data_IF_556540248821
#
_entry.id   IF_556540248821
#
_cell.length_a   1.000
_cell.length_b   1.000
_cell.length_c   1.000
_cell.angle_alpha   90.00
_cell.angle_beta   90.00
_cell.angle_gamma   90.00
#
_symmetry.space_group_name_H-M   'P 1'
#
loop_
_entity.id
_entity.type
_entity.pdbx_description
1 polymer ?
#
# COMPACT_ATOMS: atom_id res chain seq x y z
N UNK A 1 -4.60 -26.27 -66.21
CA UNK A 1 -5.58 -27.04 -67.22
C UNK A 1 -6.14 -28.41 -66.83
N UNK A 2 -5.41 -29.05 -66.47
CA UNK A 2 -5.58 -30.44 -66.58
C UNK A 2 -6.73 -31.19 -65.77
N UNK A 3 -7.26 -30.09 -64.30
CA UNK A 3 -7.61 -30.49 -63.06
C UNK A 3 -8.90 -30.03 -63.66
N UNK A 4 -9.02 -28.95 -64.36
CA UNK A 4 -10.64 -28.72 -64.71
C UNK A 4 -11.36 -29.61 -65.60
N UNK A 5 -10.85 -30.08 -66.60
CA UNK A 5 -11.11 -31.31 -67.77
C UNK A 5 -11.57 -32.78 -66.87
N UNK A 6 -10.16 -33.46 -66.00
CA UNK A 6 -11.00 -34.19 -65.25
C UNK A 6 -12.14 -33.93 -64.54
N UNK A 7 -12.54 -33.07 -63.51
CA UNK A 7 -13.47 -31.92 -63.09
C UNK A 7 -15.11 -32.57 -63.79
N UNK A 8 -14.79 -32.44 -65.18
CA UNK A 8 -15.53 -32.09 -66.01
C UNK A 8 -16.10 -33.69 -66.65
N UNK A 9 -15.22 -34.13 -66.48
CA UNK A 9 -15.05 -35.95 -67.04
C UNK A 9 -16.03 -36.39 -65.91
N UNK A 10 -15.72 -35.60 -64.62
CA UNK A 10 -16.15 -37.05 -63.61
C UNK A 10 -17.80 -36.48 -63.80
N UNK A 11 -17.91 -35.09 -63.95
CA UNK A 11 -19.64 -34.48 -63.77
C UNK A 11 -19.89 -35.34 -65.13
N UNK A 12 -19.84 -35.28 -66.36
CA UNK A 12 -20.36 -36.10 -67.42
C UNK A 12 -20.49 -37.60 -66.92
N UNK A 13 -19.71 -38.33 -66.36
CA UNK A 13 -20.12 -39.40 -66.36
C UNK A 13 -20.82 -39.52 -65.51
N UNK A 14 -21.34 -38.90 -64.09
CA UNK A 14 -22.13 -38.94 -63.23
C UNK A 14 -23.48 -38.46 -63.72
N UNK A 15 -23.83 -37.33 -64.79
CA UNK A 15 -24.77 -37.31 -65.30
C UNK A 15 -25.07 -38.30 -66.41
N UNK A 16 -24.33 -38.81 -66.92
CA UNK A 16 -24.94 -39.56 -67.84
C UNK A 16 -25.56 -41.42 -67.06
N UNK A 17 -25.01 -41.44 -66.12
CA UNK A 17 -25.41 -41.97 -65.20
C UNK A 17 -27.17 -42.10 -64.60
N UNK A 18 -27.39 -40.67 -64.37
CA UNK A 18 -28.57 -39.92 -63.74
C UNK A 18 -29.77 -40.11 -65.19
N UNK A 19 -29.65 -39.94 -66.21
CA UNK A 19 -30.13 -39.60 -67.57
C UNK A 19 -30.60 -41.55 -67.85
N UNK A 20 -32.22 -41.25 -67.45
CA UNK A 20 -33.01 -42.73 -68.23
C UNK A 20 -32.85 -42.82 -69.20
N UNK A 21 -32.59 -44.05 -69.97
CA UNK A 21 -32.46 -44.93 -71.56
C UNK A 21 -33.31 -44.52 -71.94
N UNK A 22 -34.99 -44.42 -71.40
CA UNK A 22 -36.27 -43.97 -72.25
C UNK A 22 -36.83 -43.11 -71.52
N UNK A 23 -37.35 -42.44 -72.87
CA UNK A 23 -37.55 -40.74 -72.92
C UNK A 23 -38.23 -40.27 -72.64
N UNK A 24 -39.65 -40.95 -72.29
CA UNK A 24 -40.61 -40.80 -71.46
C UNK A 24 -40.78 -40.84 -69.89
N UNK A 25 -39.78 -42.03 -69.14
CA UNK A 25 -39.08 -42.24 -67.76
C UNK A 25 -38.33 -41.03 -67.43
N UNK A 26 -37.13 -40.33 -68.64
CA UNK A 26 -36.20 -39.61 -68.93
C UNK A 26 -36.68 -38.06 -68.42
N UNK A 27 -37.24 -37.24 -68.66
CA UNK A 27 -38.56 -36.59 -68.28
C UNK A 27 -38.93 -36.20 -67.31
N UNK A 28 -38.87 -37.41 -66.48
CA UNK A 28 -40.04 -37.58 -65.23
C UNK A 28 -38.79 -37.49 -64.10
N UNK A 29 -37.47 -38.38 -63.97
CA UNK A 29 -36.74 -38.68 -63.37
C UNK A 29 -35.56 -37.36 -63.18
N UNK A 30 -35.55 -37.05 -63.93
CA UNK A 30 -34.75 -35.72 -64.70
C UNK A 30 -35.11 -34.52 -63.76
N UNK A 31 -36.62 -34.01 -63.65
CA UNK A 31 -36.59 -33.21 -63.56
C UNK A 31 -36.68 -33.34 -61.59
N UNK A 32 -37.22 -34.49 -61.04
CA UNK A 32 -36.80 -34.70 -59.91
C UNK A 32 -34.75 -34.65 -59.08
N UNK A 33 -34.79 -34.85 -59.79
CA UNK A 33 -33.26 -34.83 -59.76
C UNK A 33 -32.75 -33.43 -59.98
N UNK A 34 -32.96 -32.24 -60.09
CA UNK A 34 -32.90 -31.29 -60.25
C UNK A 34 -33.68 -30.15 -59.57
N UNK A 35 -34.80 -30.79 -59.50
CA UNK A 35 -35.95 -30.57 -58.05
C UNK A 35 -35.11 -30.27 -56.54
N UNK A 36 -34.34 -31.85 -56.07
CA UNK A 36 -33.77 -31.77 -55.40
C UNK A 36 -32.38 -31.81 -55.15
N UNK A 37 -31.68 -31.30 -56.01
CA UNK A 37 -30.38 -30.34 -56.45
C UNK A 37 -30.45 -29.09 -55.98
N UNK A 38 -31.82 -28.70 -56.38
CA UNK A 38 -31.89 -27.15 -56.36
C UNK A 38 -32.34 -27.06 -54.63
N UNK A 39 -32.95 -27.92 -54.49
CA UNK A 39 -33.18 -27.65 -52.38
C UNK A 39 -32.41 -28.18 -51.86
N UNK A 40 -31.30 -28.62 -52.75
CA UNK A 40 -29.62 -28.91 -51.55
C UNK A 40 -29.03 -27.94 -51.51
N UNK A 41 -29.24 -27.01 -52.91
CA UNK A 41 -28.37 -25.74 -52.89
C UNK A 41 -29.15 -24.88 -52.00
N UNK A 42 -30.53 -24.09 -52.32
CA UNK A 42 -31.45 -23.49 -51.14
C UNK A 42 -30.76 -23.88 -49.87
N UNK A 43 -30.61 -25.29 -49.62
CA UNK A 43 -30.46 -25.66 -48.09
C UNK A 43 -28.91 -25.06 -47.72
N UNK A 44 -28.42 -25.62 -48.39
CA UNK A 44 -26.49 -24.98 -48.17
C UNK A 44 -26.57 -23.86 -48.34
N UNK A 45 -26.88 -22.95 -49.13
CA UNK A 45 -27.18 -21.48 -49.16
C UNK A 45 -27.71 -20.79 -47.72
N UNK A 46 -28.59 -21.19 -47.25
CA UNK A 46 -29.21 -21.04 -45.99
C UNK A 46 -28.51 -21.31 -44.63
N UNK A 47 -27.82 -22.30 -44.96
CA UNK A 47 -26.38 -22.62 -44.36
C UNK A 47 -25.32 -21.89 -43.90
N UNK A 48 -24.81 -21.75 -45.11
CA UNK A 48 -23.60 -20.51 -45.44
C UNK A 48 -24.17 -19.46 -44.84
N UNK A 49 -25.08 -18.62 -44.92
CA UNK A 49 -25.56 -17.65 -44.30
C UNK A 49 -25.44 -17.01 -42.98
N UNK A 50 -26.58 -18.78 -42.35
CA UNK A 50 -26.26 -18.92 -41.10
C UNK A 50 -24.50 -18.82 -40.21
N UNK A 51 -23.79 -19.77 -40.89
CA UNK A 51 -23.05 -19.24 -40.26
C UNK A 51 -21.82 -17.80 -40.43
N UNK A 52 -22.12 -17.13 -42.02
CA UNK A 52 -21.71 -16.21 -41.72
C UNK A 52 -22.13 -15.65 -40.93
N UNK A 53 -23.38 -15.33 -40.54
CA UNK A 53 -23.89 -14.73 -39.37
C UNK A 53 -22.94 -15.22 -37.98
N UNK A 54 -23.10 -16.39 -37.90
CA UNK A 54 -22.58 -17.01 -36.85
C UNK A 54 -20.86 -16.65 -36.26
N UNK A 55 -20.38 -16.49 -37.60
CA UNK A 55 -18.77 -15.77 -37.31
C UNK A 55 -18.18 -13.94 -36.96
N UNK A 56 -19.39 -13.40 -37.44
CA UNK A 56 -19.76 -12.30 -37.53
C UNK A 56 -20.11 -12.21 -36.05
N UNK A 57 -20.84 -12.73 -35.21
CA UNK A 57 -21.12 -12.74 -33.69
C UNK A 57 -20.09 -13.07 -32.87
N UNK A 58 -19.24 -14.01 -33.46
CA UNK A 58 -17.59 -14.26 -32.66
C UNK A 58 -16.89 -13.51 -33.20
N UNK A 59 -16.84 -12.69 -33.69
CA UNK A 59 -15.57 -11.36 -34.23
C UNK A 59 -16.23 -10.34 -33.08
N UNK A 60 -17.63 -9.95 -33.12
CA UNK A 60 -17.77 -8.69 -32.37
C UNK A 60 -17.62 -9.56 -31.17
N UNK A 61 -17.87 -10.74 -30.32
CA UNK A 61 -17.33 -11.06 -29.03
C UNK A 61 -15.55 -10.86 -29.01
N UNK A 62 -15.09 -11.20 -29.45
CA UNK A 62 -13.48 -11.52 -29.59
C UNK A 62 -13.15 -10.05 -29.43
N UNK A 63 -13.86 -8.57 -30.12
CA UNK A 63 -13.25 -7.38 -30.22
C UNK A 63 -13.84 -7.01 -28.64
N UNK A 64 -14.77 -7.45 -28.17
CA UNK A 64 -15.28 -6.78 -26.94
C UNK A 64 -14.28 -7.27 -25.89
N UNK A 65 -14.12 -8.72 -25.43
CA UNK A 65 -13.19 -9.30 -24.97
C UNK A 65 -11.62 -8.78 -25.34
N UNK A 66 -11.26 -8.44 -26.39
CA UNK A 66 -9.82 -8.07 -26.73
C UNK A 66 -9.89 -6.10 -25.73
N UNK A 67 -11.03 -5.54 -25.66
CA UNK A 67 -11.35 -4.27 -25.32
C UNK A 67 -10.97 -4.28 -23.46
N UNK A 68 -11.83 -5.27 -23.23
CA UNK A 68 -12.09 -4.98 -22.04
C UNK A 68 -10.58 -5.80 -21.24
N UNK A 69 -10.02 -6.94 -21.73
CA UNK A 69 -8.40 -7.81 -21.58
C UNK A 69 -7.81 -6.29 -21.49
N UNK A 70 -7.54 -4.99 -22.63
CA UNK A 70 -6.41 -3.63 -23.01
C UNK A 70 -6.95 -2.89 -21.46
N UNK A 71 -8.02 -2.78 -21.47
CA UNK A 71 -9.03 -2.05 -19.97
C UNK A 71 -8.03 -2.49 -18.80
N UNK A 72 -8.76 -3.84 -18.24
CA UNK A 72 -7.80 -4.14 -17.52
C UNK A 72 -6.33 -4.06 -17.46
N UNK A 73 -5.68 -4.46 -18.41
CA UNK A 73 -4.39 -4.41 -18.46
C UNK A 73 -3.74 -2.81 -17.76
N UNK A 74 -4.53 -1.88 -18.56
CA UNK A 74 -4.37 -0.45 -18.13
C UNK A 74 -4.04 -0.23 -16.32
N UNK A 75 -5.99 -1.14 -16.32
CA UNK A 75 -6.35 -0.57 -14.74
C UNK A 75 -4.66 -1.43 -13.60
N UNK A 76 -4.28 -2.70 -14.59
CA UNK A 76 -2.83 -3.09 -13.55
C UNK A 76 -2.30 -2.67 -13.64
N UNK A 77 -1.24 -1.88 -14.64
CA UNK A 77 -0.33 -1.14 -14.41
C UNK A 77 -0.42 0.21 -14.04
N UNK A 78 -1.58 0.53 -13.79
CA UNK A 78 -2.07 1.81 -13.12
C UNK A 78 -1.54 1.72 -11.49
N UNK A 79 -2.21 0.30 -11.31
CA UNK A 79 -2.26 -0.06 -10.04
C UNK A 79 -0.84 -0.33 -9.46
N UNK A 80 -0.05 -0.90 -10.35
CA UNK A 80 0.73 -1.10 -9.95
C UNK A 80 2.24 -0.17 -9.88
N UNK A 81 1.65 0.52 -10.49
CA UNK A 81 2.66 2.22 -10.17
C UNK A 81 2.56 2.86 -9.36
N UNK A 82 1.26 3.06 -8.63
CA UNK A 82 0.71 3.27 -7.61
C UNK A 82 1.52 2.63 -6.34
N UNK A 83 1.31 1.06 -6.07
CA UNK A 83 1.97 0.70 -5.47
C UNK A 83 3.19 0.86 -5.26
N UNK A 84 4.28 0.98 -6.64
CA UNK A 84 5.55 1.00 -6.40
C UNK A 84 5.68 2.56 -5.62
N UNK A 85 4.86 3.71 -6.14
CA UNK A 85 5.15 5.04 -5.74
C UNK A 85 4.68 4.71 -3.88
N UNK A 86 3.83 4.39 -3.09
CA UNK A 86 3.46 3.99 -1.94
C UNK A 86 4.69 3.37 -1.47
N UNK A 87 5.00 2.61 -1.68
CA UNK A 87 6.71 1.58 -1.19
C UNK A 87 7.59 2.47 -0.93
N UNK A 88 7.53 3.74 -2.31
CA UNK A 88 9.33 4.18 -2.16
C UNK A 88 8.80 5.67 -1.00
N UNK A 89 7.20 5.93 -1.01
CA UNK A 89 7.21 6.44 0.02
C UNK A 89 7.51 6.21 1.50
N UNK A 90 6.97 4.78 1.76
CA UNK A 90 7.39 4.44 2.29
C UNK A 90 8.27 4.17 3.17
N UNK A 91 9.28 3.51 2.89
CA UNK A 91 10.60 3.22 2.73
C UNK A 91 11.47 5.07 2.94
N UNK A 92 11.00 5.71 2.65
CA UNK A 92 11.59 7.31 2.67
C UNK A 92 11.14 7.67 3.97
N UNK A 93 10.01 7.66 4.79
CA UNK A 93 9.28 7.91 6.14
C UNK A 93 10.23 7.14 7.38
N UNK A 94 9.92 5.62 6.67
CA UNK A 94 10.87 4.58 7.87
C UNK A 94 12.37 4.99 7.92
N UNK A 95 12.99 6.02 7.13
CA UNK A 95 14.90 6.01 7.10
C UNK A 95 14.22 7.52 7.27
N UNK A 96 13.81 8.35 7.60
CA UNK A 96 13.27 9.80 8.14
C UNK A 96 13.24 9.24 9.91
N UNK A 97 12.22 7.90 9.97
CA UNK A 97 11.59 7.85 11.42
C UNK A 97 12.83 7.45 12.42
N UNK A 98 13.70 6.58 11.20
CA UNK A 98 14.84 5.92 12.08
C UNK A 98 15.73 6.61 12.50
N UNK A 99 16.24 8.35 11.52
CA UNK A 99 17.23 9.19 11.71
C UNK A 99 16.59 9.52 12.86
N UNK A 100 15.45 10.17 13.22
CA UNK A 100 14.90 10.83 14.10
C UNK A 100 15.01 9.87 15.39
N UNK A 101 15.22 8.84 15.80
CA UNK A 101 15.06 8.24 16.50
C UNK A 101 16.48 7.64 17.71
N UNK A 102 17.70 7.29 16.20
CA UNK A 102 18.68 7.47 16.49
C UNK A 102 19.33 8.77 17.03
N UNK A 103 18.87 9.84 16.78
CA UNK A 103 19.01 11.00 17.60
C UNK A 103 18.76 11.41 18.91
N UNK A 104 17.44 11.50 18.94
CA UNK A 104 16.76 11.10 20.47
C UNK A 104 17.27 10.27 21.29
N UNK A 105 17.64 8.93 20.50
CA UNK A 105 17.92 8.15 21.75
C UNK A 105 19.64 8.46 21.52
N UNK A 106 20.52 9.31 21.17
CA UNK A 106 21.91 9.60 21.37
C UNK A 106 21.49 10.52 22.69
N UNK A 107 20.79 11.93 22.40
CA UNK A 107 20.66 12.97 23.25
C UNK A 107 20.11 12.39 24.31
N UNK A 108 19.09 11.59 24.56
CA UNK A 108 18.26 10.91 25.54
C UNK A 108 19.69 9.93 26.54
N UNK A 109 20.55 9.21 26.03
CA UNK A 109 21.94 8.84 26.60
C UNK A 109 22.94 10.09 27.09
N UNK A 110 23.13 11.08 26.16
CA UNK A 110 23.85 12.01 26.79
C UNK A 110 23.25 12.64 28.45
N UNK A 111 21.59 13.17 28.20
CA UNK A 111 20.75 13.51 29.35
C UNK A 111 20.96 12.65 30.37
N UNK A 112 20.72 11.04 30.37
CA UNK A 112 21.25 10.32 31.28
C UNK A 112 22.66 10.13 31.80
N UNK A 113 23.81 10.46 30.95
CA UNK A 113 24.76 10.67 31.95
C UNK A 113 25.09 11.68 32.03
N UNK A 114 24.93 12.74 31.65
CA UNK A 114 24.61 14.53 32.54
C UNK A 114 23.92 14.41 34.00
N UNK A 115 22.82 13.72 34.00
CA UNK A 115 22.14 13.18 35.10
C UNK A 115 22.74 12.33 36.07
N UNK A 116 23.15 11.39 35.90
CA UNK A 116 23.76 10.24 36.59
C UNK A 116 25.18 11.20 37.46
N UNK A 117 25.91 12.04 36.48
CA UNK A 117 26.76 12.63 36.82
C UNK A 117 26.59 13.89 37.87
N UNK A 118 25.28 14.44 37.41
CA UNK A 118 24.32 15.59 39.44
C UNK A 118 24.74 14.97 39.95
N UNK A 119 23.45 13.48 40.11
CA UNK A 119 23.43 12.65 41.13
C UNK A 119 24.30 12.18 42.08
N UNK A 120 25.58 12.09 41.35
CA UNK A 120 26.85 11.45 42.12
C UNK A 120 27.58 12.93 42.71
N UNK A 121 27.95 13.74 42.00
CA UNK A 121 28.35 14.71 42.31
C UNK A 121 28.12 15.55 43.25
N UNK A 122 26.06 15.36 43.69
CA UNK A 122 25.70 16.44 44.88
C UNK A 122 25.16 15.34 45.46
N UNK A 123 25.34 14.47 45.38
CA UNK A 123 24.86 13.25 46.20
C UNK A 123 23.29 13.60 46.14
N UNK A 124 22.77 13.68 45.13
CA UNK A 124 21.13 13.86 45.21
C UNK A 124 20.26 12.64 43.96
N UNK A 125 19.22 12.78 44.40
CA UNK A 125 18.26 11.74 43.47
C UNK A 125 16.82 12.45 43.13
N UNK A 126 15.50 11.73 42.45
CA UNK A 126 14.72 12.12 42.24
C UNK A 126 13.54 11.19 42.53
N UNK A 127 12.46 10.97 43.34
CA UNK A 127 11.50 9.99 43.82
C UNK A 127 10.32 10.52 43.63
N UNK A 128 9.62 9.18 42.74
CA UNK A 128 8.47 9.34 42.26
C UNK A 128 7.13 9.32 43.60
N UNK A 129 6.04 10.06 44.17
CA UNK A 129 5.48 9.72 45.24
C UNK A 129 4.65 8.93 44.75
N UNK A 130 4.05 8.74 43.82
CA UNK A 130 2.84 8.42 43.22
C UNK A 130 1.86 8.88 43.04
N UNK A 131 1.33 9.19 42.17
CA UNK A 131 0.30 10.34 41.52
C UNK A 131 0.53 11.39 40.43
N UNK A 132 2.35 11.07 40.19
CA UNK A 132 2.37 11.79 39.18
C UNK A 132 3.46 13.52 40.11
N UNK A 133 3.38 13.04 41.54
CA UNK A 133 3.99 13.99 42.01
C UNK A 133 5.20 13.69 42.13
N UNK A 134 6.59 14.73 42.30
CA UNK A 134 8.12 14.36 41.93
C UNK A 134 8.38 15.14 43.37
N UNK A 135 9.47 14.17 44.29
CA UNK A 135 10.56 14.95 45.22
C UNK A 135 11.61 14.55 45.32
N UNK A 136 12.50 15.92 45.32
CA UNK A 136 13.86 15.78 45.72
C UNK A 136 14.56 15.14 46.60
N UNK A 137 15.35 13.86 46.80
CA UNK A 137 16.33 13.64 47.71
C UNK A 137 17.56 14.35 47.60
N UNK A 138 18.07 14.65 48.95
CA UNK A 138 19.52 14.91 49.39
C UNK A 138 20.20 13.91 49.87
N UNK A 139 21.05 12.90 49.55
CA UNK A 139 21.71 11.88 50.31
C UNK A 139 23.06 12.77 51.79
N UNK A 140 22.77 12.88 52.44
CA UNK A 140 24.21 12.87 53.15
C UNK A 140 24.68 11.83 54.07
N UNK A 141 25.94 11.58 54.68
CA UNK A 141 26.46 10.65 55.38
C UNK A 141 25.88 9.99 55.93
N UNK A 142 25.08 10.60 56.94
CA UNK A 142 24.50 9.99 58.34
C UNK A 142 22.73 10.13 57.99
N UNK A 143 22.41 10.86 57.18
CA UNK A 143 20.97 11.58 56.84
C UNK A 143 20.39 11.28 55.86
N UNK A 144 18.78 11.67 55.14
CA UNK A 144 18.24 11.89 54.11
C UNK A 144 17.40 13.24 53.98
N UNK A 145 17.63 14.02 53.31
CA UNK A 145 16.93 15.50 53.42
C UNK A 145 15.73 15.27 52.01
N UNK A 146 14.91 15.98 52.09
CA UNK A 146 14.11 15.73 50.80
C UNK A 146 13.32 17.36 50.89
N UNK A 147 13.53 17.46 49.21
CA UNK A 147 12.78 19.26 48.86
C UNK A 147 11.24 18.61 48.23
N UNK A 148 10.26 19.23 48.19
CA UNK A 148 9.43 19.58 46.83
C UNK A 148 9.57 19.60 45.23
N UNK A 149 9.41 19.31 44.41
CA UNK A 149 9.74 19.10 43.27
C UNK A 149 8.25 19.66 42.46
N UNK A 150 7.19 19.29 43.35
CA UNK A 150 5.69 19.87 42.56
C UNK A 150 6.28 21.55 42.73
N UNK A 151 6.18 21.58 41.37
CA UNK A 151 5.74 23.33 41.47
C UNK A 151 4.51 23.47 41.34
N UNK A 152 4.08 24.18 42.78
CA UNK A 152 2.34 24.97 41.93
C UNK A 152 2.00 25.37 40.78
N UNK A 153 1.08 25.01 40.98
CA UNK A 153 0.11 25.65 39.30
C UNK A 153 0.78 26.47 38.33
N UNK A 154 1.24 25.77 37.24
CA UNK A 154 1.53 27.32 35.97
C UNK A 154 0.41 28.40 35.72
N UNK A 155 -0.40 28.61 36.86
CA UNK A 155 -1.76 29.33 36.52
C UNK A 155 -1.46 30.64 36.49
N UNK A 156 -0.42 31.39 36.61
CA UNK A 156 -0.01 33.01 37.50
C UNK A 156 0.83 32.98 36.36
N UNK A 157 1.19 32.77 34.95
CA UNK A 157 1.74 34.03 34.22
C UNK A 157 0.80 35.14 33.59
N UNK A 158 -0.56 35.55 34.21
CA UNK A 158 -0.86 36.88 33.69
C UNK A 158 -0.68 38.08 34.34
N UNK A 159 0.15 38.04 35.64
CA UNK A 159 0.24 39.41 36.15
C UNK A 159 1.75 39.55 36.29
N UNK A 160 2.07 40.67 35.45
CA UNK A 160 3.81 41.16 35.44
C UNK A 160 4.12 41.92 36.81
N UNK A 161 3.22 42.62 37.87
CA UNK A 161 3.86 43.08 39.17
C UNK A 161 4.46 41.57 39.98
N UNK A 162 3.85 40.39 40.00
CA UNK A 162 4.25 39.05 40.68
C UNK A 162 4.98 39.04 40.57
N UNK A 163 5.84 39.27 39.28
CA UNK A 163 6.99 38.58 38.88
C UNK A 163 8.28 38.92 39.44
N UNK A 164 8.26 39.99 39.84
CA UNK A 164 9.62 40.43 40.98
C UNK A 164 9.80 39.84 42.32
N UNK A 165 8.20 39.57 43.14
CA UNK A 165 8.27 38.62 43.97
C UNK A 165 8.46 37.26 43.93
N UNK A 166 7.62 36.84 42.65
CA UNK A 166 7.69 35.21 42.53
C UNK A 166 9.43 35.12 42.37
N UNK A 167 10.40 35.79 41.45
CA UNK A 167 11.79 35.67 41.23
C UNK A 167 12.34 35.77 42.60
N UNK A 168 12.25 36.65 43.35
CA UNK A 168 13.00 36.54 44.80
C UNK A 168 12.22 35.07 45.43
N UNK A 169 11.51 34.99 45.74
CA UNK A 169 10.99 33.76 46.23
C UNK A 169 11.47 32.76 45.39
N UNK A 170 11.54 32.29 44.69
CA UNK A 170 12.16 31.17 43.81
C UNK A 170 13.59 31.35 44.15
N UNK A 171 14.53 32.33 43.92
CA UNK A 171 15.79 32.62 44.28
C UNK A 171 15.70 31.90 46.02
N UNK A 172 14.62 32.38 46.76
CA UNK A 172 15.14 32.21 48.46
C UNK A 172 14.77 30.39 48.00
N UNK A 173 13.96 29.57 47.71
CA UNK A 173 13.97 28.62 47.17
C UNK A 173 14.88 27.84 47.11
N UNK A 174 15.93 28.18 45.92
CA UNK A 174 16.94 27.32 45.03
C UNK A 174 18.12 28.07 46.25
N UNK A 175 17.93 28.95 47.01
CA UNK A 175 19.12 29.05 47.76
C UNK A 175 19.28 28.30 49.33
N UNK A 176 17.71 28.02 49.64
CA UNK A 176 17.70 26.40 50.51
C UNK A 176 17.73 24.95 50.11
N UNK A 177 17.82 25.09 49.18
CA UNK A 177 18.48 24.10 48.54
C UNK A 177 19.41 23.55 48.12
N UNK A 178 20.64 24.86 47.72
CA UNK A 178 22.22 25.04 47.82
C UNK A 178 22.86 24.99 49.12
N UNK A 179 21.97 25.45 49.92
CA UNK A 179 22.56 25.45 51.38
C UNK A 179 22.54 24.18 52.32
N UNK A 180 21.45 23.22 51.70
CA UNK A 180 21.80 21.71 52.06
C UNK A 180 22.44 20.74 51.11
N UNK A 181 22.61 21.23 49.99
CA UNK A 181 24.21 20.53 49.20
C UNK A 181 25.22 20.07 49.53
N UNK A 182 26.38 19.08 49.57
CA UNK A 182 27.36 19.27 49.99
C UNK A 182 27.66 18.44 48.62
N UNK A 183 29.26 18.67 48.05
CA UNK A 183 29.34 18.20 47.31
C UNK A 183 30.21 16.41 48.10
N UNK A 184 30.17 15.63 46.64
CA UNK A 184 30.37 13.88 47.30
C UNK A 184 31.78 14.23 47.77
N UNK A 185 32.35 13.22 48.94
CA UNK A 185 33.75 13.26 49.10
C UNK A 185 34.46 12.74 48.14
N UNK A 186 34.12 12.01 47.02
CA UNK A 186 35.19 11.25 46.16
C UNK A 186 35.40 12.70 45.32
N UNK A 187 34.76 14.01 45.14
CA UNK A 187 34.51 14.57 44.27
C UNK A 187 35.49 16.03 45.03
N UNK A 188 35.26 15.99 46.18
CA UNK A 188 36.16 16.98 46.78
C UNK A 188 37.86 17.01 46.93
N UNK A 189 37.88 16.09 46.63
CA UNK A 189 39.60 15.84 46.66
C UNK A 189 40.18 16.48 44.83
N UNK A 190 39.06 17.13 43.98
CA UNK A 190 39.42 17.36 43.23
C UNK A 190 38.86 18.91 42.73
N UNK A 191 38.33 19.25 43.59
CA UNK A 191 37.78 20.84 43.93
C UNK A 191 39.35 21.81 44.47
#
# INVERSE_FOLDING_TARGET
>A
MSQMTENFEELAEIVSKVIPKDSNKCNNELLKHVEKLTYVIEHQEKVSVSIATASDVIEEYLDKLRFECKNKQYECDTLEKKVKEMEQKQQRLVIQSSKQDIQAKKKLSKLKAQLEMYESILEVGIEDLGNGRLRGVIFKPNSISYCNLDRGDRSSEENKENNILDSQRRHAELNSIYSQLEVSDDWKRFL
#
